data_IF_373038669339
#
_entry.id   IF_373038669339
#
_cell.length_a   1.000
_cell.length_b   1.000
_cell.length_c   1.000
_cell.angle_alpha   90.00
_cell.angle_beta   90.00
_cell.angle_gamma   90.00
#
_symmetry.space_group_name_H-M   'P 1'
#
loop_
_entity.id
_entity.type
_entity.pdbx_description
1 polymer ?
#
# COMPACT_ATOMS: atom_id res chain seq x y z
N UNK A 1 -61.73 15.74 4.06
CA UNK A 1 -60.53 15.36 5.45
C UNK A 1 -59.52 14.19 4.97
N UNK A 2 -58.85 14.19 4.57
CA UNK A 2 -58.29 12.86 3.50
C UNK A 2 -56.93 13.04 2.91
N UNK A 3 -56.32 14.23 3.01
CA UNK A 3 -54.87 14.90 2.61
C UNK A 3 -53.90 15.25 3.54
N UNK A 4 -53.94 14.56 4.61
CA UNK A 4 -52.63 15.01 5.37
C UNK A 4 -52.04 13.66 5.47
N UNK A 5 -51.94 12.06 5.37
CA UNK A 5 -51.70 11.21 5.98
C UNK A 5 -50.32 10.27 5.03
N UNK A 6 -50.66 11.00 3.86
CA UNK A 6 -49.66 9.88 3.11
C UNK A 6 -48.10 11.16 2.81
N UNK A 7 -48.21 12.11 3.16
CA UNK A 7 -46.82 13.07 3.18
C UNK A 7 -45.86 12.88 4.52
N UNK A 8 -46.50 12.33 5.06
CA UNK A 8 -45.70 11.83 6.83
C UNK A 8 -44.90 10.52 6.58
N UNK A 9 -45.26 9.75 5.66
CA UNK A 9 -44.26 8.51 5.45
C UNK A 9 -43.27 8.44 4.84
N UNK A 10 -43.16 9.52 3.95
CA UNK A 10 -41.82 9.90 2.96
C UNK A 10 -40.44 10.12 3.58
N UNK A 11 -40.37 10.76 4.91
CA UNK A 11 -39.53 11.46 5.44
C UNK A 11 -38.54 10.33 6.06
N UNK A 12 -39.08 9.38 6.80
CA UNK A 12 -38.59 8.55 7.80
C UNK A 12 -37.67 7.47 6.94
N UNK A 13 -37.25 7.63 5.73
CA UNK A 13 -36.56 6.29 5.13
C UNK A 13 -35.01 6.79 4.28
N UNK A 14 -34.37 7.55 4.45
CA UNK A 14 -32.85 8.17 4.72
C UNK A 14 -31.98 8.22 5.43
N UNK A 15 -32.06 7.72 6.50
CA UNK A 15 -31.15 7.63 7.38
C UNK A 15 -30.24 6.18 7.83
N UNK A 16 -30.24 5.08 6.70
CA UNK A 16 -29.24 4.54 6.66
C UNK A 16 -27.76 5.07 6.92
N UNK A 17 -27.88 5.43 8.31
CA UNK A 17 -26.19 4.99 9.05
C UNK A 17 -25.73 4.40 8.67
N UNK A 18 -24.58 4.56 7.40
CA UNK A 18 -23.26 3.86 6.79
C UNK A 18 -22.73 3.90 8.26
N UNK A 19 -22.45 3.17 9.24
CA UNK A 19 -21.87 2.62 10.40
C UNK A 19 -20.19 1.93 9.48
N UNK A 20 -19.39 3.69 9.06
CA UNK A 20 -18.00 3.12 8.56
C UNK A 20 -17.79 2.46 9.67
N UNK A 21 -17.21 1.09 9.27
CA UNK A 21 -16.33 0.16 10.48
C UNK A 21 -14.94 0.46 10.14
N UNK A 22 -14.18 1.00 10.76
CA UNK A 22 -13.27 1.94 10.68
C UNK A 22 -12.77 0.29 11.23
N UNK A 23 -12.07 -0.28 10.43
CA UNK A 23 -10.93 -1.69 10.89
C UNK A 23 -10.09 -0.60 11.41
N UNK A 24 -9.58 -1.11 12.99
CA UNK A 24 -8.24 -0.64 13.55
C UNK A 24 -7.70 -1.86 13.09
N UNK A 25 -6.62 -1.45 12.45
CA UNK A 25 -5.01 -1.87 11.98
C UNK A 25 -4.71 -1.91 13.09
N UNK A 26 -4.62 -2.96 13.99
CA UNK A 26 -4.20 -3.33 15.21
C UNK A 26 -2.66 -3.58 14.21
N UNK A 27 -1.68 -2.36 14.87
CA UNK A 27 -0.56 -2.75 14.69
C UNK A 27 -0.01 -4.26 14.84
N UNK A 28 0.22 -5.28 13.69
CA UNK A 28 0.51 -6.28 13.32
C UNK A 28 1.99 -6.11 14.15
N UNK A 29 2.47 -6.80 15.69
CA UNK A 29 3.11 -7.55 16.62
C UNK A 29 3.96 -7.51 15.12
N UNK A 30 5.54 -7.12 15.00
CA UNK A 30 6.05 -7.68 13.61
C UNK A 30 5.95 -9.14 14.02
N UNK A 31 6.48 -9.71 12.95
CA UNK A 31 6.09 -11.34 12.58
C UNK A 31 7.25 -11.45 13.02
N UNK A 32 7.46 -11.98 14.41
CA UNK A 32 8.88 -12.91 15.07
C UNK A 32 9.49 -13.67 13.14
N UNK A 33 11.12 -12.96 13.08
CA UNK A 33 11.60 -13.39 12.02
C UNK A 33 12.88 -13.96 12.76
N UNK A 34 12.49 -15.80 12.75
CA UNK A 34 13.21 -17.03 13.47
C UNK A 34 14.89 -16.49 12.89
N UNK A 35 15.18 -16.21 11.48
CA UNK A 35 16.24 -15.44 11.02
C UNK A 35 16.95 -14.36 11.41
N UNK A 36 16.20 -13.85 12.65
CA UNK A 36 16.65 -12.37 12.69
C UNK A 36 15.49 -11.91 13.75
N UNK A 37 16.02 -13.11 15.19
CA UNK A 37 15.13 -12.52 16.08
C UNK A 37 14.56 -11.30 16.97
N UNK A 38 16.11 -10.54 16.89
CA UNK A 38 16.10 -9.18 17.23
C UNK A 38 16.06 -8.00 16.21
N UNK A 39 15.29 -8.14 14.86
CA UNK A 39 14.95 -7.72 13.82
C UNK A 39 13.81 -6.74 14.40
N UNK A 40 14.50 -5.29 14.28
CA UNK A 40 13.64 -3.94 15.00
C UNK A 40 12.61 -3.72 14.03
N UNK A 41 11.49 -3.85 14.95
CA UNK A 41 9.82 -3.91 14.67
C UNK A 41 10.16 -2.08 14.39
N UNK A 42 9.57 -1.56 13.24
CA UNK A 42 9.62 -0.08 13.15
C UNK A 42 8.18 0.18 14.10
N UNK A 43 8.36 0.56 14.94
CA UNK A 43 7.41 1.33 15.79
C UNK A 43 6.80 2.53 14.95
N UNK A 44 5.86 2.76 14.33
CA UNK A 44 5.12 3.85 13.55
C UNK A 44 6.19 4.97 13.39
N UNK A 45 7.21 5.27 13.00
CA UNK A 45 8.37 6.18 12.77
C UNK A 45 9.00 5.79 11.39
N UNK A 46 9.15 6.51 9.94
CA UNK A 46 10.41 6.35 9.12
C UNK A 46 11.70 6.23 9.53
N UNK A 47 12.47 5.73 10.04
CA UNK A 47 13.91 5.58 10.15
C UNK A 47 14.06 6.16 8.67
N UNK A 48 15.48 7.32 8.97
CA UNK A 48 16.02 7.44 8.04
C UNK A 48 16.72 6.55 7.10
N UNK A 49 17.48 6.58 6.26
CA UNK A 49 18.14 5.49 5.54
C UNK A 49 19.42 5.21 6.04
N UNK A 50 19.86 6.37 6.89
CA UNK A 50 21.23 5.86 7.78
C UNK A 50 20.91 5.06 8.99
N UNK A 51 19.82 5.20 9.67
CA UNK A 51 19.68 4.47 10.95
C UNK A 51 19.28 3.15 10.58
N UNK A 52 18.92 3.11 9.04
CA UNK A 52 18.24 1.69 8.41
C UNK A 52 19.75 1.10 8.32
N UNK A 53 20.74 1.47 8.08
CA UNK A 53 22.16 0.80 7.65
C UNK A 53 22.61 0.57 8.61
N UNK A 54 22.79 1.32 9.41
CA UNK A 54 23.23 1.25 10.71
C UNK A 54 23.26 0.06 11.86
N UNK A 55 21.60 -0.11 11.47
CA UNK A 55 20.79 -0.80 12.52
C UNK A 55 20.96 -2.12 11.65
N UNK A 56 20.72 -2.37 10.17
CA UNK A 56 21.21 -3.81 9.32
C UNK A 56 22.44 -4.11 9.55
N UNK A 57 23.72 -3.18 9.65
CA UNK A 57 25.25 -3.53 10.57
C UNK A 57 25.16 -4.53 11.15
N UNK A 58 23.95 -4.81 12.00
CA UNK A 58 23.89 -5.99 13.27
C UNK A 58 24.02 -7.41 12.70
N UNK A 59 22.62 -7.37 11.38
CA UNK A 59 21.88 -8.58 10.67
C UNK A 59 23.61 -9.22 10.39
N UNK A 60 24.29 -8.52 9.49
CA UNK A 60 25.51 -8.84 8.96
C UNK A 60 26.86 -8.79 9.52
N UNK A 61 26.69 -8.32 11.07
CA UNK A 61 27.95 -9.04 12.37
C UNK A 61 27.21 -10.61 12.87
N UNK A 62 25.91 -10.73 13.13
CA UNK A 62 24.98 -11.82 13.58
C UNK A 62 25.08 -12.65 12.05
N UNK A 63 25.44 -12.80 10.71
CA UNK A 63 25.00 -14.03 10.00
C UNK A 63 26.71 -14.28 9.77
N UNK A 64 27.68 -13.11 10.02
CA UNK A 64 28.96 -13.29 9.28
C UNK A 64 28.98 -13.44 7.46
N UNK A 65 30.26 -12.79 7.27
CA UNK A 65 30.37 -12.07 5.54
C UNK A 65 30.59 -13.45 5.12
N UNK A 66 30.81 -14.47 5.64
CA UNK A 66 31.10 -15.48 4.39
C UNK A 66 29.56 -15.93 4.06
N UNK A 67 28.44 -15.98 5.22
CA UNK A 67 27.33 -16.18 5.03
C UNK A 67 26.43 -15.03 3.95
N UNK A 68 26.50 -14.27 4.29
CA UNK A 68 26.28 -12.88 3.64
C UNK A 68 26.76 -13.30 2.06
N UNK A 69 27.76 -13.10 1.53
CA UNK A 69 28.51 -13.24 0.36
C UNK A 69 27.90 -14.30 -0.29
N UNK A 70 27.72 -15.52 0.13
CA UNK A 70 27.30 -16.58 -0.17
C UNK A 70 25.53 -16.22 -0.32
N UNK A 71 24.91 -15.52 0.18
CA UNK A 71 23.57 -15.24 -0.17
C UNK A 71 23.86 -14.19 -1.31
N UNK A 72 24.55 -13.44 -1.69
CA UNK A 72 24.89 -12.16 -2.34
C UNK A 72 24.98 -13.33 -3.71
N UNK A 73 25.86 -13.92 -3.88
CA UNK A 73 26.23 -14.86 -4.94
C UNK A 73 24.94 -15.87 -5.37
N UNK A 74 24.05 -16.51 -4.76
CA UNK A 74 22.82 -16.92 -4.87
C UNK A 74 21.66 -15.97 -5.58
N UNK A 75 21.46 -14.75 -4.98
CA UNK A 75 20.97 -13.45 -5.47
C UNK A 75 21.18 -13.64 -6.60
N UNK A 76 22.28 -12.77 -6.90
CA UNK A 76 22.69 -12.44 -8.32
C UNK A 76 22.73 -13.74 -9.32
N UNK A 77 22.85 -14.91 -8.97
CA UNK A 77 21.84 -15.97 -9.98
C UNK A 77 21.12 -16.22 -10.29
N UNK A 78 20.12 -15.94 -9.26
CA UNK A 78 18.60 -16.26 -9.02
C UNK A 78 18.18 -14.65 -10.10
N UNK A 79 18.58 -13.42 -9.97
CA UNK A 79 18.26 -11.94 -11.07
C UNK A 79 19.11 -12.90 -12.28
N UNK A 80 19.98 -13.48 -12.86
CA UNK A 80 20.63 -13.77 -14.20
C UNK A 80 19.76 -14.78 -14.39
N UNK A 81 19.67 -15.28 -13.99
CA UNK A 81 18.25 -16.41 -14.16
C UNK A 81 16.84 -15.78 -14.33
N UNK A 82 16.58 -15.03 -14.26
CA UNK A 82 15.11 -14.58 -13.81
C UNK A 82 14.42 -15.56 -13.06
N UNK A 83 15.24 -15.59 -11.86
CA UNK A 83 13.96 -16.58 -11.03
C UNK A 83 14.67 -15.90 -9.14
N UNK A 84 14.25 -14.70 -9.71
CA UNK A 84 14.46 -13.59 -8.49
C UNK A 84 13.35 -13.67 -7.21
N UNK A 85 12.24 -13.58 -7.90
CA UNK A 85 11.33 -13.58 -7.29
C UNK A 85 11.10 -14.99 -6.31
N UNK A 86 11.17 -16.42 -7.45
CA UNK A 86 11.48 -17.56 -6.64
C UNK A 86 12.16 -17.55 -5.15
N UNK A 87 13.44 -16.93 -5.60
CA UNK A 87 14.59 -17.26 -4.35
C UNK A 87 14.47 -16.47 -3.46
N UNK A 88 13.39 -14.96 -3.55
CA UNK A 88 12.86 -14.26 -2.01
C UNK A 88 12.14 -14.91 -1.50
N UNK A 89 11.14 -16.07 -2.36
CA UNK A 89 9.41 -16.09 -2.04
C UNK A 89 10.00 -17.69 -1.14
N UNK A 90 10.74 -18.47 -1.97
CA UNK A 90 10.80 -20.15 -1.16
C UNK A 90 12.35 -19.90 -0.14
N UNK A 91 12.63 -18.95 0.00
CA UNK A 91 13.45 -18.40 1.56
C UNK A 91 12.80 -18.58 2.84
N UNK A 92 11.89 -17.56 2.36
CA UNK A 92 10.47 -17.66 3.37
C UNK A 92 9.28 -19.13 3.21
N UNK A 93 9.24 -19.86 2.57
CA UNK A 93 8.07 -20.84 2.64
C UNK A 93 8.76 -22.01 3.64
N UNK A 94 10.08 -22.29 3.55
CA UNK A 94 10.75 -23.26 4.08
C UNK A 94 10.93 -23.44 5.49
N UNK A 95 10.40 -22.40 6.34
CA UNK A 95 10.67 -22.49 7.99
C UNK A 95 10.08 -20.77 8.38
N UNK A 96 9.49 -20.18 7.70
CA UNK A 96 9.48 -18.59 8.13
C UNK A 96 10.97 -17.87 8.22
N UNK A 97 11.74 -18.57 7.30
CA UNK A 97 12.76 -18.07 6.95
C UNK A 97 12.99 -16.52 6.47
N UNK A 98 12.77 -15.85 6.60
CA UNK A 98 13.10 -14.52 6.16
C UNK A 98 14.66 -13.98 5.78
N UNK A 99 15.61 -15.24 5.46
CA UNK A 99 16.77 -15.37 5.54
C UNK A 99 17.46 -14.07 4.14
N UNK A 100 16.50 -15.13 2.89
CA UNK A 100 16.86 -14.44 1.39
C UNK A 100 16.50 -13.10 1.39
N UNK A 101 15.34 -12.70 2.03
CA UNK A 101 14.49 -11.08 2.06
C UNK A 101 15.89 -10.25 2.64
N UNK A 102 15.93 -10.62 3.88
CA UNK A 102 16.82 -9.74 4.69
C UNK A 102 18.54 -9.59 4.22
N UNK A 103 18.81 -10.21 3.59
CA UNK A 103 19.84 -10.39 2.84
C UNK A 103 19.84 -9.60 1.51
N UNK A 104 18.87 -9.85 1.15
CA UNK A 104 18.33 -8.79 -0.28
C UNK A 104 18.18 -7.31 0.35
N UNK A 105 17.24 -7.27 1.46
CA UNK A 105 17.30 -5.89 2.01
C UNK A 105 18.83 -5.05 2.65
N UNK A 106 19.92 -5.86 3.38
CA UNK A 106 20.85 -5.32 3.71
C UNK A 106 21.58 -5.01 2.54
N UNK A 107 21.67 -5.68 1.44
CA UNK A 107 22.88 -5.44 -0.05
C UNK A 107 21.86 -3.95 -0.31
N UNK A 108 20.49 -4.44 -0.64
CA UNK A 108 19.39 -3.03 -1.00
C UNK A 108 20.16 -1.74 -0.37
N UNK A 109 19.80 -1.72 0.96
CA UNK A 109 20.19 -0.67 1.76
C UNK A 109 21.81 -0.34 1.40
N UNK A 110 22.69 -0.95 0.83
CA UNK A 110 23.83 -0.68 0.43
C UNK A 110 24.12 -0.21 -1.23
N UNK A 111 22.96 0.15 -1.87
CA UNK A 111 23.04 0.04 -3.24
C UNK A 111 23.64 -0.82 -4.03
N UNK A 112 23.77 -1.96 -3.92
CA UNK A 112 24.86 -3.67 -4.33
C UNK A 112 23.84 -4.24 -5.14
N UNK A 113 22.36 -3.98 -5.02
CA UNK A 113 21.38 -4.59 -5.76
C UNK A 113 20.25 -3.66 -6.28
N UNK A 114 19.79 -4.23 -7.36
CA UNK A 114 18.94 -3.43 -8.15
C UNK A 114 17.67 -3.60 -7.13
N UNK A 115 16.66 -2.08 -7.53
CA UNK A 115 15.91 -2.03 -6.99
C UNK A 115 14.56 -3.26 -7.38
N UNK A 116 13.83 -3.96 -6.34
CA UNK A 116 12.59 -4.47 -6.66
C UNK A 116 11.85 -3.80 -6.11
N UNK A 117 10.47 -4.06 -7.26
CA UNK A 117 9.10 -3.52 -7.16
C UNK A 117 8.10 -4.78 -7.11
N UNK A 118 7.12 -4.53 -5.87
CA UNK A 118 5.92 -5.28 -5.88
C UNK A 118 4.37 -4.51 -7.14
N UNK A 119 4.35 -5.67 -8.11
CA UNK A 119 3.00 -4.92 -8.85
C UNK A 119 1.69 -5.27 -7.82
N UNK A 120 0.37 -4.81 -8.43
CA UNK A 120 -0.73 -4.89 -7.78
C UNK A 120 -1.11 -6.01 -7.52
N UNK A 121 -0.82 -6.95 -8.35
CA UNK A 121 -0.96 -8.21 -8.18
C UNK A 121 -0.17 -9.29 -7.51
N UNK A 122 1.01 -8.57 -6.91
CA UNK A 122 1.57 -9.19 -6.23
C UNK A 122 2.96 -9.49 -6.65
N UNK A 123 3.26 -9.80 -7.58
CA UNK A 123 4.93 -10.19 -8.71
C UNK A 123 5.82 -9.22 -8.55
N UNK A 124 6.93 -9.98 -8.60
CA UNK A 124 8.12 -8.66 -8.32
C UNK A 124 8.72 -8.60 -9.64
N UNK A 125 9.18 -7.22 -9.79
CA UNK A 125 10.15 -6.94 -10.91
C UNK A 125 11.32 -6.33 -10.69
N UNK A 126 11.82 -5.91 -11.60
CA UNK A 126 13.30 -5.26 -11.40
C UNK A 126 13.00 -4.13 -12.75
N UNK A 127 12.24 -2.71 -12.26
CA UNK A 127 12.26 -1.69 -13.35
C UNK A 127 13.71 -1.80 -13.38
N UNK A 128 13.32 -1.62 -15.46
CA UNK A 128 14.52 -0.96 -16.41
C UNK A 128 15.27 0.54 -15.94
N UNK A 129 13.92 1.59 -15.50
CA UNK A 129 13.90 2.67 -15.04
C UNK A 129 14.05 2.81 -13.31
N UNK A 130 14.51 3.04 -13.03
CA UNK A 130 14.20 3.42 -11.73
C UNK A 130 14.37 5.06 -11.31
N UNK A 131 12.79 5.24 -11.96
CA UNK A 131 12.70 6.81 -11.03
C UNK A 131 11.92 6.53 -9.84
N UNK A 132 12.71 7.02 -9.00
CA UNK A 132 12.12 6.84 -7.62
C UNK A 132 10.85 7.23 -7.00
N UNK A 133 10.37 8.48 -7.84
CA UNK A 133 9.34 9.33 -8.12
C UNK A 133 7.74 8.24 -7.92
N UNK A 134 7.71 7.30 -9.02
CA UNK A 134 6.74 6.49 -9.04
C UNK A 134 6.70 5.21 -8.05
N UNK A 135 7.28 5.17 -7.22
CA UNK A 135 7.55 3.92 -6.00
C UNK A 135 7.36 4.75 -4.63
N UNK A 136 6.91 3.91 -3.91
CA UNK A 136 6.11 3.98 -2.03
C UNK A 136 7.25 2.86 -1.20
N UNK A 137 8.35 3.34 -0.72
CA UNK A 137 8.87 2.50 0.10
C UNK A 137 8.82 2.18 1.40
N UNK A 138 7.96 0.92 1.99
CA UNK A 138 7.72 0.46 2.62
C UNK A 138 8.52 -0.02 3.72
N UNK A 139 9.58 0.40 4.98
CA UNK A 139 10.20 0.41 6.01
C UNK A 139 9.69 -1.08 6.62
N UNK A 140 9.08 -1.82 6.32
CA UNK A 140 8.70 -3.22 7.27
C UNK A 140 9.11 -4.10 6.22
N UNK A 141 8.69 -4.08 4.84
CA UNK A 141 8.78 -5.05 4.26
C UNK A 141 10.28 -5.18 3.19
N UNK A 142 10.56 -3.78 2.87
CA UNK A 142 11.48 -3.03 2.05
C UNK A 142 11.30 -3.20 0.55
N UNK A 143 9.78 -3.46 0.37
CA UNK A 143 9.08 -3.68 -0.80
C UNK A 143 8.99 -2.19 -1.36
N UNK A 144 9.38 -1.44 -2.41
CA UNK A 144 9.11 -0.62 -3.26
C UNK A 144 7.40 -0.90 -3.80
N UNK A 145 6.60 -0.20 -3.95
CA UNK A 145 5.26 -0.48 -4.70
C UNK A 145 5.20 0.61 -5.68
N UNK A 146 4.64 -0.23 -6.74
CA UNK A 146 4.11 1.01 -8.31
C UNK A 146 2.94 2.06 -7.51
N UNK A 147 3.30 3.11 -6.64
CA UNK A 147 2.24 4.23 -6.83
C UNK A 147 1.12 4.25 -7.61
N UNK A 148 0.07 3.48 -6.96
CA UNK A 148 -1.04 3.46 -7.86
C UNK A 148 -1.43 5.33 -9.02
N UNK A 149 -2.03 5.01 -9.90
CA UNK A 149 -1.95 5.99 -10.77
C UNK A 149 -3.01 6.62 -9.87
N UNK A 150 -2.65 7.97 -9.81
CA UNK A 150 -3.59 8.75 -9.42
C UNK A 150 -5.65 8.51 -9.40
N UNK A 151 -6.01 8.44 -8.55
CA UNK A 151 -7.31 8.01 -7.99
C UNK A 151 -8.05 9.02 -9.34
N UNK A 152 -9.00 8.62 -10.16
CA UNK A 152 -9.56 9.07 -10.46
C UNK A 152 -10.35 10.39 -9.81
N UNK A 153 -10.51 11.41 -10.41
CA UNK A 153 -10.56 12.74 -9.86
C UNK A 153 -12.34 12.73 -9.25
N UNK A 154 -12.72 11.67 -9.75
CA UNK A 154 -14.64 11.22 -8.78
C UNK A 154 -14.61 10.15 -7.97
N UNK A 155 -13.48 9.73 -7.81
CA UNK A 155 -13.35 8.47 -6.42
C UNK A 155 -12.74 9.60 -5.28
N UNK A 156 -11.97 10.48 -5.45
CA UNK A 156 -12.05 11.24 -4.20
C UNK A 156 -13.19 12.60 -3.62
N UNK A 157 -12.97 12.49 -2.72
CA UNK A 157 -13.83 13.40 -2.12
C UNK A 157 -13.68 14.99 -2.83
N UNK A 158 -13.39 15.38 -3.14
CA UNK A 158 -13.20 16.58 -4.25
C UNK A 158 -14.04 16.30 -5.23
N UNK A 159 -13.79 15.34 -5.98
CA UNK A 159 -14.40 14.95 -7.22
C UNK A 159 -16.04 14.53 -6.90
N UNK A 160 -16.27 14.02 -5.63
CA UNK A 160 -17.75 13.53 -5.20
C UNK A 160 -18.56 14.58 -5.27
N UNK A 161 -18.07 15.90 -4.22
CA UNK A 161 -18.45 17.37 -4.56
C UNK A 161 -18.92 17.80 -5.87
N UNK A 162 -18.38 18.03 -6.78
CA UNK A 162 -18.39 18.47 -8.08
C UNK A 162 -19.88 17.98 -8.65
N UNK A 163 -20.02 16.05 -8.41
CA UNK A 163 -20.98 15.49 -8.79
C UNK A 163 -22.32 15.56 -8.17
N UNK A 164 -22.26 16.10 -6.98
CA UNK A 164 -23.06 16.69 -5.94
C UNK A 164 -23.46 18.12 -6.44
N UNK A 165 -22.79 18.80 -7.03
CA UNK A 165 -22.87 20.30 -7.26
C UNK A 165 -23.59 20.48 -8.68
N UNK A 166 -23.56 19.43 -9.79
CA UNK A 166 -23.96 19.35 -11.05
C UNK A 166 -25.07 19.13 -10.85
N UNK A 167 -25.33 17.71 -9.59
CA UNK A 167 -26.93 17.11 -9.19
C UNK A 167 -27.85 18.32 -8.92
N UNK A 168 -27.25 19.22 -7.71
CA UNK A 168 -28.61 20.04 -6.93
C UNK A 168 -28.39 21.25 -8.33
N UNK A 169 -27.72 21.68 -8.78
CA UNK A 169 -27.80 22.14 -10.17
C UNK A 169 -28.99 22.30 -11.06
N UNK A 170 -28.83 20.96 -11.97
CA UNK A 170 -29.88 20.40 -12.94
C UNK A 170 -31.13 20.21 -12.23
N UNK A 171 -31.30 20.05 -10.73
CA UNK A 171 -32.28 19.74 -9.87
C UNK A 171 -33.43 21.29 -9.58
N UNK A 172 -32.21 22.56 -9.36
CA UNK A 172 -32.84 23.43 -9.20
C UNK A 172 -33.27 23.90 -10.75
N UNK A 173 -32.77 23.98 -11.69
CA UNK A 173 -32.93 24.67 -13.22
C UNK A 173 -34.44 23.78 -13.30
N UNK A 174 -34.74 21.81 -12.96
CA UNK A 174 -35.96 21.54 -13.07
C UNK A 174 -36.87 22.14 -12.64
N UNK A 175 -36.71 22.56 -11.44
CA UNK A 175 -37.69 23.21 -10.80
C UNK A 175 -37.86 24.55 -10.80
N UNK A 176 -37.29 25.52 -11.40
CA UNK A 176 -37.93 26.65 -12.08
C UNK A 176 -38.31 26.11 -13.56
N UNK A 177 -38.38 25.91 -14.41
CA UNK A 177 -38.44 25.24 -15.73
C UNK A 177 -40.08 24.87 -15.22
N UNK A 178 -40.43 23.81 -14.38
CA UNK A 178 -41.59 23.47 -13.95
C UNK A 178 -42.36 24.57 -13.56
N UNK A 179 -42.10 25.35 -12.06
CA UNK A 179 -42.92 26.40 -11.75
C UNK A 179 -43.29 27.21 -12.89
N UNK A 180 -42.82 28.03 -13.91
CA UNK A 180 -43.07 28.52 -14.75
C UNK A 180 -43.82 28.48 -15.91
N UNK A 181 -44.28 26.57 -16.20
CA UNK A 181 -45.07 26.17 -17.13
C UNK A 181 -46.48 26.48 -16.24
N UNK A 182 -46.08 26.08 -14.50
CA UNK A 182 -47.40 25.82 -13.80
C UNK A 182 -48.11 27.32 -13.92
N UNK A 183 -47.34 27.93 -13.43
CA UNK A 183 -47.63 29.73 -13.96
C UNK A 183 -48.69 30.43 -15.02
N UNK A 184 -48.55 29.39 -15.85
CA UNK A 184 -49.02 29.97 -17.17
C UNK A 184 -50.87 29.35 -17.36
#
# INVERSE_FOLDING_TARGET
>A
MTISLVLTFAMMMTMTTTTFYFQSVNADECAEDKDWPEKPCPAYGAASEAELRERWDKYYEMKGKEWMEAKKAEMDQAIKNNTFTEWIQYGDLDNNNAANRNAYFYYRLNNQVPLRVRDFEGRYFMPEEQDPSMFIFTPLSGDYYVKPPPAPWYTRPEGLYVIIGIGSASALASFFALRKVIRK
#
